data_IF_555733017563
#
_entry.id   IF_555733017563
#
_cell.length_a   1.000
_cell.length_b   1.000
_cell.length_c   1.000
_cell.angle_alpha   90.00
_cell.angle_beta   90.00
_cell.angle_gamma   90.00
#
_symmetry.space_group_name_H-M   'P 1'
#
loop_
_entity.id
_entity.type
_entity.pdbx_description
1 polymer ?
#
# COMPACT_ATOMS: atom_id res chain seq x y z
N UNK A 1 -8.34 -7.56 -19.34
CA UNK A 1 -8.79 -6.94 -17.97
C UNK A 1 -7.99 -7.47 -16.88
N UNK A 2 -7.15 -6.23 -16.19
CA UNK A 2 -5.94 -6.14 -15.03
C UNK A 2 -6.78 -6.83 -14.30
N UNK A 3 -5.47 -7.91 -13.81
CA UNK A 3 -5.45 -9.01 -12.67
C UNK A 3 -4.44 -8.78 -11.47
N UNK A 4 -4.85 -8.45 -10.68
CA UNK A 4 -4.28 -8.61 -9.15
C UNK A 4 -3.89 -10.05 -9.04
N UNK A 5 -2.73 -10.24 -8.90
CA UNK A 5 -2.55 -12.33 -8.58
C UNK A 5 -2.16 -12.16 -6.80
N UNK A 6 -2.21 -12.87 -6.07
CA UNK A 6 -1.75 -12.99 -4.87
C UNK A 6 -1.50 -14.50 -4.75
N UNK A 7 -0.80 -14.40 -3.22
CA UNK A 7 -0.42 -15.90 -2.77
C UNK A 7 -0.70 -16.09 -1.25
N UNK A 8 -0.85 -16.32 -0.67
CA UNK A 8 -0.65 -16.95 0.60
C UNK A 8 0.61 -17.06 1.45
N UNK A 9 1.39 -16.72 1.99
CA UNK A 9 2.96 -16.97 2.46
C UNK A 9 2.44 -17.88 3.83
N UNK A 10 1.55 -17.94 4.13
CA UNK A 10 0.84 -18.75 5.61
C UNK A 10 -0.54 -18.93 6.17
N UNK A 11 -0.78 -19.57 7.18
CA UNK A 11 -1.86 -19.90 7.24
C UNK A 11 -2.66 -18.62 8.38
N UNK A 12 -1.68 -17.70 8.31
CA UNK A 12 -2.48 -16.58 9.08
C UNK A 12 -2.84 -15.59 8.30
N UNK A 13 -2.61 -15.71 6.77
CA UNK A 13 -3.01 -14.80 5.63
C UNK A 13 -4.21 -14.59 5.34
N UNK A 14 -4.77 -13.73 5.34
CA UNK A 14 -6.50 -13.30 4.79
C UNK A 14 -6.72 -13.10 3.43
N UNK A 15 -7.46 -13.40 2.57
CA UNK A 15 -7.59 -13.28 1.10
C UNK A 15 -7.83 -11.45 1.18
N UNK A 16 -7.70 -10.78 0.57
CA UNK A 16 -8.13 -9.46 0.38
C UNK A 16 -9.34 -9.51 -0.01
N UNK A 17 -9.80 -8.81 0.02
CA UNK A 17 -11.66 -8.37 -0.49
C UNK A 17 -11.74 -7.04 -0.76
N UNK A 18 -12.64 -7.01 -1.03
CA UNK A 18 -13.50 -5.45 -1.63
C UNK A 18 -14.87 -5.01 -0.72
N UNK A 19 -14.64 -3.92 -0.06
CA UNK A 19 -16.16 -3.42 0.42
C UNK A 19 -17.33 -3.17 -0.24
N UNK A 20 -17.06 -2.84 -1.75
CA UNK A 20 -18.00 -3.03 -3.04
C UNK A 20 -17.60 -3.91 -3.88
N UNK A 21 -18.73 -3.82 -5.02
CA UNK A 21 -18.21 -3.82 -6.84
C UNK A 21 -17.32 -2.83 -7.09
N UNK A 22 -17.45 -1.42 -6.59
CA UNK A 22 -17.12 -0.39 -6.86
C UNK A 22 -16.20 0.03 -6.28
N UNK A 23 -15.81 -0.70 -5.49
CA UNK A 23 -14.04 -0.44 -4.13
C UNK A 23 -13.16 0.14 -5.07
N UNK A 24 -12.51 1.09 -4.87
CA UNK A 24 -11.37 1.39 -5.72
C UNK A 24 -9.92 0.68 -5.02
N UNK A 25 -10.25 0.39 -3.60
CA UNK A 25 -9.07 -0.70 -3.08
C UNK A 25 -9.53 -2.00 -2.79
N UNK A 26 -8.53 -3.49 -2.70
CA UNK A 26 -8.83 -4.37 -1.52
C UNK A 26 -8.67 -4.14 -0.38
N UNK A 27 -9.40 -4.30 0.75
CA UNK A 27 -9.04 -4.58 2.28
C UNK A 27 -7.68 -5.47 2.57
N UNK A 28 -7.00 -4.93 3.08
CA UNK A 28 -5.29 -5.86 3.64
C UNK A 28 -5.90 -5.98 5.23
N UNK A 29 -5.45 -7.27 5.35
CA UNK A 29 -5.32 -8.40 7.08
C UNK A 29 -4.28 -8.18 7.67
N UNK A 30 -4.36 -7.87 9.01
CA UNK A 30 -3.42 -8.40 9.82
C UNK A 30 -3.33 -9.80 10.00
N UNK A 31 -2.38 -10.49 9.40
CA UNK A 31 -1.74 -11.82 10.03
C UNK A 31 -1.66 -12.02 11.48
N UNK A 32 -0.99 -10.98 12.13
CA UNK A 32 -0.70 -11.16 14.20
C UNK A 32 -0.85 -10.16 14.82
N UNK A 33 -1.25 -10.34 15.57
CA UNK A 33 -1.42 -8.97 16.94
C UNK A 33 -0.17 -8.07 17.04
N UNK A 34 -0.58 -6.67 17.20
CA UNK A 34 0.44 -5.48 17.40
C UNK A 34 -0.37 -5.07 18.16
N UNK A 35 0.63 -4.03 19.21
CA UNK A 35 0.31 -3.17 20.02
C UNK A 35 1.07 -2.12 19.23
N UNK A 36 0.92 -0.90 19.17
CA UNK A 36 1.68 0.07 18.76
C UNK A 36 1.43 1.19 19.89
N UNK A 37 2.77 1.54 20.41
CA UNK A 37 2.28 2.72 21.54
C UNK A 37 1.92 4.35 20.79
N UNK A 38 0.96 5.05 21.35
CA UNK A 38 1.72 6.83 20.72
C UNK A 38 2.68 6.84 20.30
N UNK A 39 2.25 7.35 19.10
CA UNK A 39 3.52 8.83 18.63
C UNK A 39 4.88 7.14 17.74
N UNK A 40 4.14 5.97 18.31
CA UNK A 40 5.11 5.01 17.24
C UNK A 40 4.59 4.49 15.93
N UNK A 41 5.28 3.21 15.53
CA UNK A 41 4.82 3.04 14.20
C UNK A 41 5.25 1.43 14.54
N UNK A 42 4.56 0.66 13.83
CA UNK A 42 4.68 -1.46 13.35
C UNK A 42 4.81 -1.46 12.02
N UNK A 43 5.57 -2.15 11.34
CA UNK A 43 5.05 -2.85 10.08
C UNK A 43 4.66 -4.48 10.34
N UNK A 44 2.98 -4.17 10.55
CA UNK A 44 1.90 -5.19 10.39
C UNK A 44 2.06 -5.80 8.92
N UNK A 45 2.09 -7.35 9.12
CA UNK A 45 2.72 -8.57 8.41
C UNK A 45 1.12 -8.78 7.30
N UNK A 46 1.03 -8.77 6.52
CA UNK A 46 -0.23 -9.40 6.03
C UNK A 46 0.11 -10.66 5.69
N UNK A 47 0.98 -11.33 5.64
CA UNK A 47 1.46 -12.94 4.85
C UNK A 47 0.72 -12.97 3.67
N UNK A 48 0.65 -12.27 2.57
CA UNK A 48 0.50 -12.24 1.50
C UNK A 48 1.53 -11.60 0.01
N UNK A 49 2.00 -12.23 -0.35
CA UNK A 49 2.53 -11.61 -1.75
C UNK A 49 1.84 -11.49 -3.13
N UNK A 50 2.28 -10.46 -3.74
CA UNK A 50 1.22 -10.05 -4.85
C UNK A 50 1.81 -9.61 -6.20
N UNK A 51 1.53 -9.79 -7.23
CA UNK A 51 1.83 -9.46 -8.72
C UNK A 51 0.66 -8.58 -9.27
N UNK A 52 0.92 -7.10 -9.19
CA UNK A 52 0.38 -6.09 -9.50
C UNK A 52 0.45 -6.38 -11.08
N UNK A 53 -1.00 -5.55 -11.96
CA UNK A 53 -0.85 -5.80 -13.07
C UNK A 53 0.56 -4.95 -13.85
N UNK A 54 0.93 -5.29 -14.75
CA UNK A 54 1.74 -4.65 -15.48
C UNK A 54 1.40 -3.18 -15.58
N UNK A 55 2.29 -2.53 -15.47
CA UNK A 55 1.92 -0.63 -15.46
C UNK A 55 1.63 0.04 -14.36
N UNK A 56 1.18 -0.67 -13.50
CA UNK A 56 0.76 -0.36 -11.97
C UNK A 56 1.90 -0.76 -10.87
N UNK A 57 1.36 -0.03 -9.94
CA UNK A 57 2.51 -0.10 -8.90
C UNK A 57 0.96 -0.26 -7.37
N UNK A 58 1.05 -1.11 -6.58
CA UNK A 58 0.51 -1.44 -5.54
C UNK A 58 0.61 0.01 -4.59
N UNK A 59 -0.43 0.44 -4.38
CA UNK A 59 -0.45 1.51 -3.12
C UNK A 59 -1.38 1.62 -2.18
N UNK A 60 -0.59 1.16 -1.14
CA UNK A 60 -0.64 0.72 0.65
C UNK A 60 -1.45 1.59 0.80
N UNK A 61 -2.51 1.69 1.01
CA UNK A 61 -3.49 3.75 1.24
C UNK A 61 -4.23 3.37 2.94
N UNK A 62 -4.35 4.07 3.73
CA UNK A 62 -4.75 4.06 4.45
C UNK A 62 -6.36 4.07 4.48
N UNK A 63 -6.92 3.39 5.77
CA UNK A 63 -8.22 3.03 6.12
C UNK A 63 -9.06 4.17 6.75
N UNK A 64 -10.04 5.04 5.57
CA UNK A 64 -10.36 6.55 6.49
C UNK A 64 -11.11 5.94 7.90
N UNK A 65 -11.92 5.59 7.98
CA UNK A 65 -11.72 5.39 9.38
C UNK A 65 -11.15 4.67 10.71
N UNK A 66 -9.63 3.90 10.58
CA UNK A 66 -8.81 4.14 11.30
C UNK A 66 -7.96 5.62 11.31
N UNK A 67 -7.75 6.26 10.45
CA UNK A 67 -7.67 7.61 10.66
C UNK A 67 -8.23 8.71 11.04
N UNK A 68 -9.79 8.42 10.56
CA UNK A 68 -10.63 9.64 11.64
C UNK A 68 -10.66 9.00 12.94
N UNK A 69 -11.03 7.43 13.61
CA UNK A 69 -11.34 8.00 14.61
C UNK A 69 -9.75 7.37 15.66
N UNK A 70 -8.52 6.89 15.13
CA UNK A 70 -7.94 6.21 15.97
C UNK A 70 -6.52 6.98 15.78
N UNK A 71 -6.69 8.07 14.76
CA UNK A 71 -5.47 8.82 14.73
C UNK A 71 -3.85 7.96 13.88
N UNK A 72 -4.86 6.57 12.88
CA UNK A 72 -3.55 5.75 12.26
C UNK A 72 -3.60 6.24 10.46
N UNK A 73 -2.13 6.32 10.44
CA UNK A 73 -2.18 6.56 9.24
C UNK A 73 -1.03 5.29 8.40
N UNK A 74 -1.05 5.19 7.42
CA UNK A 74 0.33 4.33 6.58
C UNK A 74 1.22 5.23 5.77
N UNK A 75 2.37 4.12 6.27
CA UNK A 75 3.63 5.17 5.55
C UNK A 75 4.04 4.11 4.41
N UNK A 76 5.36 4.26 4.05
CA UNK A 76 6.10 3.65 2.70
C UNK A 76 4.65 3.40 1.35
N UNK A 77 3.70 3.20 1.53
CA UNK A 77 2.82 2.89 0.34
C UNK A 77 3.03 2.36 -0.77
N UNK A 78 4.15 2.04 -1.30
CA UNK A 78 4.27 1.78 -2.70
C UNK A 78 5.20 -0.03 -2.35
N UNK A 79 4.37 -0.56 -3.56
CA UNK A 79 4.76 -2.07 -3.59
C UNK A 79 5.10 -2.15 -5.06
N UNK A 80 6.34 -2.05 -5.31
CA UNK A 80 6.77 -1.63 -6.32
C UNK A 80 5.69 -3.16 -7.61
N UNK A 81 5.76 -3.10 -9.15
CA UNK A 81 5.35 -4.39 -9.96
C UNK A 81 6.64 -5.62 -9.78
N UNK A 82 7.85 -5.95 -9.53
CA UNK A 82 8.87 -6.73 -9.27
C UNK A 82 8.71 -7.53 -7.85
N UNK A 83 8.01 -6.70 -6.79
CA UNK A 83 7.94 -6.96 -5.72
C UNK A 83 7.40 -8.67 -5.35
N UNK A 84 7.86 -9.20 -4.53
CA UNK A 84 7.22 -10.73 -4.47
C UNK A 84 7.23 -11.08 -2.78
N UNK A 85 8.24 -10.16 -2.41
CA UNK A 85 8.46 -10.17 -0.63
C UNK A 85 6.67 -10.36 0.04
N UNK A 86 6.99 -10.50 1.39
CA UNK A 86 5.18 -10.17 2.30
C UNK A 86 5.21 -9.24 2.12
N UNK A 87 4.13 -8.70 1.74
CA UNK A 87 3.49 -7.05 1.75
C UNK A 87 3.11 -6.65 3.21
N UNK A 88 4.06 -5.50 3.61
CA UNK A 88 3.38 -5.14 5.07
C UNK A 88 3.24 -3.98 5.19
N UNK A 89 2.17 -3.89 6.01
CA UNK A 89 1.38 -2.59 6.45
C UNK A 89 2.50 -1.47 7.24
N UNK A 90 3.09 -0.33 6.77
CA UNK A 90 3.72 0.22 7.82
C UNK A 90 2.75 1.48 8.53
N UNK A 91 2.03 1.09 9.80
CA UNK A 91 1.19 1.93 10.75
C UNK A 91 1.89 2.68 11.40
N UNK A 92 1.17 3.85 11.30
CA UNK A 92 1.99 4.78 12.42
C UNK A 92 0.58 5.23 12.88
N UNK A 93 1.02 5.47 14.53
CA UNK A 93 0.03 5.75 15.53
C UNK A 93 0.43 7.11 15.75
N UNK A 94 -0.40 7.89 15.25
CA UNK A 94 -0.63 9.62 16.20
C UNK A 94 -1.20 9.67 17.20
N UNK A 95 -2.14 8.83 17.89
CA UNK A 95 -3.14 8.76 18.25
C UNK A 95 -2.65 9.23 20.25
N UNK A 96 -3.06 9.14 20.70
CA UNK A 96 -2.57 9.30 22.74
C UNK A 96 -2.49 8.46 22.85
N UNK A 97 -3.32 6.90 22.45
CA UNK A 97 -3.60 5.51 22.92
C UNK A 97 -2.76 4.77 22.10
N UNK A 98 -2.56 3.53 22.93
CA UNK A 98 -1.91 2.25 21.89
C UNK A 98 -2.74 1.59 21.61
N UNK A 99 -2.62 1.71 20.24
CA UNK A 99 -3.66 1.32 19.13
C UNK A 99 -3.08 -0.53 18.91
N UNK A 100 -3.99 -1.06 19.60
CA UNK A 100 -3.95 -2.10 19.00
C UNK A 100 -4.62 -3.38 18.03
N UNK A 101 -3.86 -4.23 17.07
CA UNK A 101 -4.42 -4.78 15.83
C UNK A 101 -4.24 -5.53 16.06
N UNK A 102 -5.33 -6.84 16.08
CA UNK A 102 -5.55 -8.03 16.18
C UNK A 102 -5.69 -8.75 14.75
N UNK A 103 -5.25 -10.36 14.89
CA UNK A 103 -4.90 -11.06 13.79
C UNK A 103 -6.10 -11.05 13.11
N UNK A 104 -6.73 -10.73 11.66
CA UNK A 104 -7.64 -10.50 11.11
C UNK A 104 -8.38 -9.21 11.16
N UNK A 105 -7.81 -8.51 11.27
CA UNK A 105 -8.38 -6.49 11.54
C UNK A 105 -8.07 -6.03 10.31
N UNK A 106 -8.23 -5.41 9.39
CA UNK A 106 -8.62 -4.84 8.17
C UNK A 106 -7.24 -3.72 8.43
N UNK A 107 -6.43 -3.34 8.56
CA UNK A 107 -5.43 -2.45 8.33
C UNK A 107 -5.17 -1.55 7.29
N UNK A 108 -5.24 -1.78 6.47
CA UNK A 108 -5.02 -0.91 4.79
C UNK A 108 -5.90 -1.60 3.75
N UNK A 109 -5.75 -0.78 2.64
CA UNK A 109 -6.19 -1.11 1.59
C UNK A 109 -5.41 -0.75 0.28
N UNK A 110 -5.08 -1.99 -0.31
CA UNK A 110 -4.54 -2.50 -2.20
C UNK A 110 -4.99 -1.68 -2.80
N UNK A 111 -4.32 -0.25 -3.41
CA UNK A 111 -4.76 0.28 -4.51
C UNK A 111 -3.88 -0.08 -6.13
N UNK A 112 -4.55 -0.84 -6.86
CA UNK A 112 -4.08 -1.03 -8.11
C UNK A 112 -3.81 0.95 -8.89
N UNK A 113 -2.76 1.70 -9.10
CA UNK A 113 -2.82 2.53 -9.67
C UNK A 113 -1.78 2.64 -11.47
N UNK A 114 -1.80 3.05 -11.87
CA UNK A 114 -1.19 3.13 -13.26
C UNK A 114 -0.19 4.15 -13.04
N UNK A 115 0.97 3.67 -13.65
CA UNK A 115 2.64 4.33 -13.74
C UNK A 115 2.83 4.25 -15.14
N UNK A 116 3.82 5.43 -15.40
CA UNK A 116 4.57 5.06 -16.40
C UNK A 116 6.51 4.28 -15.93
N UNK A 117 6.97 4.15 -16.81
CA UNK A 117 8.59 3.97 -16.41
C UNK A 117 9.56 4.54 -17.23
N UNK A 118 9.37 6.03 -16.63
CA UNK A 118 10.25 7.06 -17.56
C UNK A 118 12.01 6.82 -17.09
N UNK A 119 12.81 6.87 -18.72
CA UNK A 119 13.52 6.32 -18.43
C UNK A 119 14.51 8.18 -18.04
N UNK A 120 15.40 7.81 -17.10
CA UNK A 120 16.14 9.35 -16.71
C UNK A 120 16.94 9.83 -17.56
N UNK A 121 17.31 11.33 -18.05
CA UNK A 121 18.21 11.72 -18.68
C UNK A 121 18.58 12.88 -18.06
N UNK A 122 19.89 12.53 -17.71
CA UNK A 122 20.37 14.11 -17.01
C UNK A 122 20.48 15.24 -18.27
N UNK A 123 20.57 16.47 -18.17
CA UNK A 123 20.73 17.75 -19.10
C UNK A 123 21.31 18.68 -18.22
N UNK A 124 22.25 19.27 -18.95
CA UNK A 124 23.19 20.55 -18.61
C UNK A 124 22.20 21.55 -18.36
N UNK A 125 22.85 22.31 -17.51
CA UNK A 125 21.77 23.67 -17.10
C UNK A 125 22.43 25.12 -18.34
N UNK A 126 21.72 24.92 -18.76
CA UNK A 126 21.51 26.19 -20.32
C UNK A 126 20.45 26.11 -21.05
N UNK A 127 19.42 27.63 -19.99
CA UNK A 127 18.65 28.01 -20.92
C UNK A 127 17.34 27.31 -21.02
N UNK A 128 16.82 26.91 -20.30
CA UNK A 128 15.06 26.00 -19.93
C UNK A 128 15.20 24.36 -20.46
N UNK A 129 14.89 23.43 -19.38
CA UNK A 129 14.11 22.29 -19.57
C UNK A 129 13.06 23.03 -20.49
N UNK A 130 13.26 22.55 -21.90
CA UNK A 130 12.20 23.04 -22.91
C UNK A 130 11.16 21.87 -22.87
N UNK A 131 9.56 22.32 -22.64
CA UNK A 131 8.77 21.23 -22.58
C UNK A 131 8.58 20.99 -24.39
N UNK A 132 9.58 19.69 -24.34
CA UNK A 132 9.42 19.10 -25.51
C UNK A 132 8.73 17.43 -25.45
N UNK A 133 7.57 18.15 -26.03
CA UNK A 133 6.73 16.28 -25.23
C UNK A 133 5.25 17.09 -26.05
N UNK A 134 4.91 18.33 -26.35
CA UNK A 134 3.67 17.98 -27.29
C UNK A 134 4.24 16.95 -28.52
N UNK A 135 3.62 15.41 -28.94
CA UNK A 135 3.91 14.77 -30.50
C UNK A 135 2.41 15.33 -30.59
N UNK A 136 2.61 15.55 -32.03
CA UNK A 136 1.50 15.76 -33.06
C UNK A 136 0.69 14.37 -32.63
#
# INVERSE_FOLDING_TARGET
>A
IPVLKFAKLSEHATTPTRGSAKAAGYDLYSAYDYSISPMDKAIVKTDIQIAVPHGCYGRVAPRSGLAAKHFIDVGAGVVDEDYRGNVGVVLFNFGKETFEVKKGDRVAQLVCERICYPDLVQQEVNSKLSLLGRSN
#
